data_IF_784473266908
#
_entry.id   IF_784473266908
#
_cell.length_a   1.000
_cell.length_b   1.000
_cell.length_c   1.000
_cell.angle_alpha   90.00
_cell.angle_beta   90.00
_cell.angle_gamma   90.00
#
_symmetry.space_group_name_H-M   'P 1'
#
loop_
_entity.id
_entity.type
_entity.pdbx_description
1 polymer ?
#
# COMPACT_ATOMS: atom_id res chain seq x y z
N UNK A 1 -19.90 -0.85 10.85
CA UNK A 1 -19.27 -1.83 11.96
C UNK A 1 -20.33 -2.83 12.26
N UNK A 2 -21.24 -3.14 12.43
CA UNK A 2 -21.82 -4.47 12.10
C UNK A 2 -21.77 -5.01 10.70
N UNK A 3 -21.81 -4.61 9.72
CA UNK A 3 -21.67 -5.43 8.35
C UNK A 3 -19.92 -5.69 7.87
N UNK A 4 -18.99 -5.64 8.55
CA UNK A 4 -17.58 -6.20 8.66
C UNK A 4 -17.25 -6.91 9.97
N UNK A 5 -18.58 -7.22 11.02
CA UNK A 5 -17.93 -8.22 12.39
C UNK A 5 -17.00 -7.33 13.54
N UNK A 6 -16.78 -6.15 13.39
CA UNK A 6 -15.69 -5.54 14.46
C UNK A 6 -16.11 -4.43 14.98
N UNK A 7 -15.48 -4.61 15.89
CA UNK A 7 -16.18 -3.68 17.08
C UNK A 7 -15.44 -2.36 17.14
N UNK A 8 -14.61 -2.27 16.59
CA UNK A 8 -14.30 -0.75 16.42
C UNK A 8 -13.30 -0.52 15.44
N UNK A 9 -12.94 0.68 14.92
CA UNK A 9 -12.22 1.00 13.41
C UNK A 9 -10.93 1.67 13.77
N UNK A 10 -9.89 1.13 13.50
CA UNK A 10 -8.80 2.25 13.66
C UNK A 10 -8.01 2.76 12.37
N UNK A 11 -7.59 4.03 12.30
CA UNK A 11 -6.67 4.85 11.33
C UNK A 11 -6.08 5.99 11.71
N UNK A 12 -6.10 7.02 11.10
CA UNK A 12 -5.83 8.48 11.56
C UNK A 12 -7.03 9.40 11.93
N UNK A 13 -6.07 9.49 13.02
CA UNK A 13 -6.84 10.55 14.45
C UNK A 13 -7.36 11.84 13.19
N UNK A 14 -8.69 12.15 13.46
CA UNK A 14 -9.08 13.38 12.83
C UNK A 14 -9.91 13.47 11.52
N UNK A 15 -9.90 12.01 11.07
CA UNK A 15 -10.63 11.85 9.60
C UNK A 15 -12.07 10.56 9.62
N UNK A 16 -12.69 10.90 8.80
CA UNK A 16 -13.25 9.68 8.87
C UNK A 16 -13.08 8.63 7.88
N UNK A 17 -13.84 7.32 8.26
CA UNK A 17 -13.72 6.12 6.80
C UNK A 17 -13.58 6.93 5.23
N UNK A 18 -14.44 7.68 5.36
CA UNK A 18 -14.51 8.18 4.20
C UNK A 18 -13.22 9.30 3.39
N UNK A 19 -13.03 9.82 4.45
CA UNK A 19 -12.11 10.34 4.27
C UNK A 19 -10.96 9.54 3.86
N UNK A 20 -10.44 9.16 4.94
CA UNK A 20 -9.11 7.90 4.52
C UNK A 20 -9.19 7.79 3.33
N UNK A 21 -10.09 6.57 3.08
CA UNK A 21 -10.24 5.97 1.81
C UNK A 21 -10.07 6.56 0.51
N UNK A 22 -10.31 7.83 0.52
CA UNK A 22 -10.88 8.93 -0.99
C UNK A 22 -9.64 9.93 -0.67
N UNK A 23 -9.30 10.60 0.66
CA UNK A 23 -8.65 11.71 0.17
C UNK A 23 -7.09 11.62 1.19
N UNK A 24 -7.01 10.65 2.05
CA UNK A 24 -5.74 10.49 2.64
C UNK A 24 -4.54 9.37 1.84
N UNK A 25 -3.38 9.62 2.15
CA UNK A 25 -2.54 8.06 1.76
C UNK A 25 -2.84 7.23 2.52
N UNK A 26 -2.48 6.26 2.22
CA UNK A 26 -2.38 4.94 2.44
C UNK A 26 -0.71 4.25 2.15
N UNK A 27 -0.46 2.98 3.70
CA UNK A 27 0.52 2.59 3.35
C UNK A 27 0.28 1.13 3.48
N UNK A 28 -0.04 -0.22 2.78
CA UNK A 28 -0.33 -1.39 2.92
C UNK A 28 1.13 -2.10 3.04
N UNK A 29 1.13 -2.93 3.97
CA UNK A 29 1.53 -4.42 3.72
C UNK A 29 1.06 -5.38 3.22
N UNK A 30 0.96 -5.74 1.47
CA UNK A 30 0.77 -6.48 1.05
C UNK A 30 0.72 -7.96 0.46
N UNK A 31 2.02 -8.50 1.32
CA UNK A 31 3.20 -9.15 1.19
C UNK A 31 3.65 -9.48 2.17
N UNK A 32 3.82 -10.28 2.83
CA UNK A 32 4.80 -10.89 4.27
C UNK A 32 5.03 -12.13 3.86
N UNK A 33 6.78 -12.69 3.70
CA UNK A 33 6.27 -14.46 4.03
C UNK A 33 8.21 -14.63 4.12
N UNK A 34 8.13 -15.49 4.80
CA UNK A 34 9.71 -15.93 5.19
C UNK A 34 9.98 -17.29 6.12
N UNK A 35 10.69 -18.07 6.47
CA UNK A 35 10.35 -18.94 7.54
C UNK A 35 10.07 -20.09 6.28
N UNK A 36 9.78 -21.66 7.58
CA UNK A 36 9.37 -22.61 7.15
C UNK A 36 7.89 -22.48 6.51
N UNK A 37 7.38 -22.62 5.51
CA UNK A 37 6.04 -23.01 5.29
C UNK A 37 5.30 -24.47 4.39
N UNK A 38 6.16 -25.57 4.65
CA UNK A 38 6.09 -26.89 4.44
C UNK A 38 4.80 -27.81 5.64
N UNK A 39 4.24 -28.79 5.43
CA UNK A 39 3.95 -29.27 6.29
C UNK A 39 4.99 -29.57 7.37
N UNK A 40 4.16 -29.80 8.78
CA UNK A 40 4.58 -30.32 10.06
C UNK A 40 5.58 -28.73 10.67
N UNK A 41 6.44 -29.14 11.57
CA UNK A 41 7.39 -28.36 12.46
C UNK A 41 8.83 -28.53 11.50
N UNK A 42 9.30 -27.04 11.77
CA UNK A 42 10.99 -27.32 11.62
C UNK A 42 11.49 -26.19 12.37
N UNK A 43 12.18 -26.47 13.35
CA UNK A 43 13.27 -25.82 14.11
C UNK A 43 14.32 -25.17 13.69
N UNK A 44 13.84 -24.23 12.74
CA UNK A 44 14.93 -23.45 11.99
C UNK A 44 14.63 -22.03 11.91
N UNK A 45 15.86 -21.19 12.25
CA UNK A 45 15.47 -19.71 12.14
C UNK A 45 15.57 -19.16 10.32
N UNK A 46 14.47 -18.45 10.28
CA UNK A 46 14.77 -18.46 8.48
C UNK A 46 16.12 -17.07 8.44
N UNK A 47 16.99 -17.23 7.23
CA UNK A 47 18.06 -16.01 6.90
C UNK A 47 17.60 -15.11 6.15
N UNK A 48 16.29 -15.01 5.77
CA UNK A 48 15.40 -14.26 4.59
C UNK A 48 13.84 -14.11 5.44
N UNK A 49 13.60 -12.50 5.15
CA UNK A 49 12.29 -12.21 5.41
C UNK A 49 12.06 -11.16 3.77
N UNK A 50 10.66 -11.43 3.55
CA UNK A 50 10.19 -10.14 2.56
C UNK A 50 9.07 -9.74 2.62
N UNK A 51 8.96 -8.39 2.62
CA UNK A 51 7.85 -7.71 2.27
C UNK A 51 7.22 -7.49 1.59
N UNK A 52 6.26 -7.03 0.88
CA UNK A 52 5.65 -6.37 -0.52
C UNK A 52 5.12 -5.01 0.49
N UNK A 53 5.34 -4.25 0.06
CA UNK A 53 4.36 -2.85 0.29
C UNK A 53 3.74 -2.11 -0.99
N UNK A 54 2.77 -1.34 -0.68
CA UNK A 54 2.03 -0.52 -1.64
C UNK A 54 2.20 0.66 -0.48
N UNK A 55 1.88 1.93 -1.48
CA UNK A 55 1.69 2.99 -0.92
C UNK A 55 0.92 4.34 -2.09
N UNK A 56 -0.65 4.41 -1.34
CA UNK A 56 -1.03 5.28 -2.11
C UNK A 56 -1.26 6.95 -2.08
N UNK A 57 -1.23 7.41 -2.58
CA UNK A 57 -0.37 8.94 -3.14
C UNK A 57 -1.07 9.90 -3.14
N UNK A 58 -1.16 11.09 -2.57
CA UNK A 58 -2.14 12.00 -2.55
C UNK A 58 -1.54 12.87 -3.52
N UNK A 59 -2.51 14.24 -4.01
CA UNK A 59 -1.99 15.02 -5.14
C UNK A 59 -0.30 15.62 -4.26
N UNK A 60 0.18 16.00 -5.08
CA UNK A 60 1.99 17.02 -5.01
C UNK A 60 2.92 15.85 -4.11
N UNK A 61 2.35 14.63 -4.17
CA UNK A 61 3.43 13.38 -3.94
C UNK A 61 3.82 12.91 -5.22
N UNK A 62 5.48 13.53 -5.03
CA UNK A 62 6.32 12.83 -6.24
C UNK A 62 6.71 11.15 -5.65
N UNK A 63 6.42 10.28 -6.65
CA UNK A 63 6.51 9.13 -6.04
C UNK A 63 8.14 8.28 -6.15
N UNK A 64 8.64 8.69 -7.10
CA UNK A 64 10.55 8.93 -6.44
C UNK A 64 10.60 8.96 -5.47
N UNK A 65 10.66 10.13 -4.85
CA UNK A 65 10.85 10.81 -3.29
C UNK A 65 10.16 9.82 -2.59
N UNK A 66 9.13 9.62 -2.62
CA UNK A 66 8.51 8.55 -1.61
C UNK A 66 9.17 7.76 -1.78
N UNK A 67 9.48 6.76 -2.65
CA UNK A 67 10.39 5.52 -2.73
C UNK A 67 11.72 5.69 -2.11
N UNK A 68 12.58 6.82 -1.92
CA UNK A 68 13.81 7.04 -1.57
C UNK A 68 13.37 7.03 -0.02
N UNK A 69 11.98 8.34 0.54
CA UNK A 69 12.42 8.39 2.11
C UNK A 69 11.81 6.99 2.34
N UNK A 70 10.95 6.23 1.62
CA UNK A 70 10.70 4.73 2.37
C UNK A 70 11.86 3.90 2.40
N UNK A 71 12.68 3.96 1.29
CA UNK A 71 14.25 2.95 1.63
C UNK A 71 14.90 3.36 2.35
N UNK A 72 15.12 5.37 2.94
CA UNK A 72 15.79 5.45 3.68
C UNK A 72 15.47 5.54 5.44
N UNK A 73 14.38 5.39 5.42
CA UNK A 73 12.93 5.20 7.11
C UNK A 73 13.46 3.93 7.48
N UNK A 74 13.46 2.92 5.96
CA UNK A 74 13.33 1.27 6.12
C UNK A 74 15.26 0.85 6.95
N UNK A 75 15.59 1.54 6.39
CA UNK A 75 17.41 1.37 6.42
C UNK A 75 17.46 1.69 8.11
N UNK A 76 17.09 2.85 8.33
CA UNK A 76 17.32 3.84 9.54
C UNK A 76 17.09 2.87 10.90
N UNK A 77 15.55 2.37 10.55
CA UNK A 77 15.15 1.24 11.84
C UNK A 77 15.77 -0.05 11.66
N UNK A 78 16.53 -0.30 10.55
CA UNK A 78 16.97 -1.61 10.84
C UNK A 78 18.23 -1.84 11.60
N UNK A 79 18.03 -2.95 12.67
CA UNK A 79 18.89 -3.49 13.28
C UNK A 79 20.23 -3.48 12.90
N UNK A 80 21.96 -3.27 13.64
CA UNK A 80 22.90 -3.64 12.40
C UNK A 80 22.97 -4.88 12.31
N UNK A 81 22.80 -5.93 13.59
CA UNK A 81 22.48 -7.28 12.88
C UNK A 81 22.03 -7.92 11.40
N UNK A 82 21.38 -7.32 10.92
CA UNK A 82 20.39 -7.17 9.73
C UNK A 82 20.62 -6.74 8.57
N UNK A 83 20.83 -6.97 6.86
CA UNK A 83 20.86 -6.31 5.79
C UNK A 83 19.77 -6.28 5.16
N UNK A 84 19.24 -4.98 4.95
CA UNK A 84 18.05 -4.79 4.46
C UNK A 84 18.37 -4.07 2.65
N UNK A 85 17.61 -4.65 2.24
CA UNK A 85 17.30 -4.71 0.45
C UNK A 85 16.12 -3.92 0.30
N UNK A 86 15.69 -2.69 -0.59
CA UNK A 86 14.62 -1.66 -0.71
C UNK A 86 14.93 -2.28 -2.28
N UNK A 87 13.72 -2.60 -2.89
CA UNK A 87 13.56 -2.27 -4.43
C UNK A 87 12.30 -1.99 -4.84
N UNK A 88 12.34 -0.43 -5.09
CA UNK A 88 11.52 0.12 -6.15
C UNK A 88 10.74 -0.91 -7.43
N UNK A 89 9.78 -0.49 -6.93
CA UNK A 89 9.11 -1.80 -8.50
C UNK A 89 8.20 -0.69 -9.52
N UNK A 90 7.22 -0.31 -9.70
CA UNK A 90 6.88 1.00 -10.13
C UNK A 90 6.14 1.84 -9.26
N UNK A 91 5.84 2.85 -10.01
CA UNK A 91 5.02 4.26 -9.81
C UNK A 91 4.47 5.09 -10.17
N UNK A 92 3.53 6.06 -10.37
CA UNK A 92 2.65 6.97 -11.31
C UNK A 92 2.86 8.04 -9.99
N UNK A 93 2.43 9.29 -11.03
CA UNK A 93 2.60 10.46 -10.75
C UNK A 93 0.90 10.40 -9.75
N UNK A 94 0.66 11.08 -9.19
CA UNK A 94 -0.48 11.87 -8.69
C UNK A 94 -1.45 12.85 -9.69
N UNK A 95 -2.26 12.47 -9.98
CA UNK A 95 -3.37 13.74 -10.63
C UNK A 95 -4.47 14.24 -10.28
N UNK A 96 -4.19 16.15 -10.49
CA UNK A 96 -5.48 16.70 -9.48
C UNK A 96 -6.55 17.00 -10.91
N UNK A 97 -7.24 16.30 -10.72
CA UNK A 97 -8.49 16.78 -11.58
C UNK A 97 -9.04 17.87 -11.82
N UNK A 98 -8.79 19.00 -12.47
CA UNK A 98 -9.91 20.07 -12.25
C UNK A 98 -11.05 20.57 -11.96
N UNK A 99 -12.29 20.71 -11.08
CA UNK A 99 -13.35 20.82 -10.98
C UNK A 99 -14.29 21.10 -12.11
N UNK A 100 -13.52 22.18 -13.21
CA UNK A 100 -14.25 22.67 -14.58
C UNK A 100 -13.73 21.42 -15.61
N UNK A 101 -13.25 20.22 -15.32
CA UNK A 101 -13.22 19.96 -16.40
C UNK A 101 -14.69 18.32 -16.15
N UNK A 102 -15.57 18.58 -17.22
CA UNK A 102 -16.44 17.88 -17.27
C UNK A 102 -15.71 16.32 -18.20
N UNK A 103 -15.42 15.35 -17.52
CA UNK A 103 -15.36 14.52 -17.74
C UNK A 103 -16.45 13.67 -18.38
N UNK A 104 -16.43 13.18 -19.91
CA UNK A 104 -17.76 12.48 -20.03
C UNK A 104 -17.34 11.37 -20.03
N UNK A 105 -17.47 10.31 -19.25
CA UNK A 105 -17.61 9.03 -19.08
C UNK A 105 -18.63 8.16 -20.13
N UNK A 106 -18.32 7.82 -21.63
CA UNK A 106 -19.02 7.35 -22.07
C UNK A 106 -18.65 5.79 -21.48
N UNK A 107 -19.25 5.18 -20.70
CA UNK A 107 -19.79 4.19 -20.28
C UNK A 107 -20.05 2.94 -21.37
N UNK A 108 -19.33 3.21 -22.28
CA UNK A 108 -19.27 1.22 -22.97
C UNK A 108 -20.05 0.35 -22.20
N UNK A 109 -20.92 -0.06 -21.79
CA UNK A 109 -21.41 -1.22 -21.38
C UNK A 109 -20.90 -2.13 -22.16
N UNK A 110 -19.78 -3.03 -21.29
CA UNK A 110 -19.80 -4.52 -22.00
C UNK A 110 -20.83 -5.39 -21.06
N UNK A 111 -21.47 -6.14 -21.94
CA UNK A 111 -22.13 -7.07 -21.51
C UNK A 111 -21.31 -8.34 -20.27
N UNK A 112 -20.61 -9.14 -20.89
CA UNK A 112 -19.36 -9.94 -20.03
C UNK A 112 -19.19 -9.09 -18.50
N UNK A 113 -19.20 -7.79 -18.36
CA UNK A 113 -18.78 -7.12 -16.37
C UNK A 113 -17.66 -7.27 -16.41
N UNK A 114 -16.27 -7.34 -16.84
CA UNK A 114 -15.04 -6.96 -17.04
C UNK A 114 -14.73 -5.22 -17.26
N UNK A 115 -14.45 -5.10 -16.35
CA UNK A 115 -13.25 -3.50 -16.64
C UNK A 115 -12.14 -3.59 -17.21
N UNK A 116 -12.02 -3.14 -18.55
CA UNK A 116 -10.78 -2.73 -18.53
C UNK A 116 -10.30 -1.43 -18.46
#
# INVERSE_FOLDING_TARGET
MEAIGVKALKGEKGYSTLERNSCRPSFDVCGIWGGYTGEGSKTVLPSKAFAKVSCRLVPHQDHHKISELFADYIRSIAPETVQVKVTPMHGGQGYVCPISLQISFSQSYNPAGYFQ
#
